data_IF_065321606853
#
_entry.id   IF_065321606853
#
_cell.length_a   1.000
_cell.length_b   1.000
_cell.length_c   1.000
_cell.angle_alpha   90.00
_cell.angle_beta   90.00
_cell.angle_gamma   90.00
#
_symmetry.space_group_name_H-M   'P 1'
#
loop_
_entity.id
_entity.type
_entity.pdbx_description
1 polymer ?
#
# COMPACT_ATOMS: atom_id res chain seq x y z
N UNK A 1 -6.12 -21.81 -27.48
CA UNK A 1 -6.36 -21.67 -28.72
C UNK A 1 -7.48 -22.42 -29.61
N UNK A 2 -7.57 -23.39 -29.40
CA UNK A 2 -8.42 -24.29 -29.51
C UNK A 2 -10.27 -23.80 -29.58
N UNK A 3 -10.74 -23.40 -28.96
CA UNK A 3 -11.97 -22.03 -28.18
C UNK A 3 -12.19 -20.87 -29.30
N UNK A 4 -11.06 -20.71 -29.91
CA UNK A 4 -11.01 -19.43 -30.75
C UNK A 4 -10.96 -19.91 -32.46
N UNK A 5 -11.10 -21.38 -32.40
CA UNK A 5 -11.22 -21.46 -34.01
C UNK A 5 -10.10 -21.42 -34.81
N UNK A 6 -9.35 -21.14 -34.19
CA UNK A 6 -7.75 -21.20 -35.15
C UNK A 6 -7.38 -22.23 -35.58
N UNK A 7 -7.14 -22.74 -36.74
CA UNK A 7 -6.55 -23.83 -37.55
C UNK A 7 -5.51 -24.17 -37.48
N UNK A 8 -3.99 -22.92 -37.35
CA UNK A 8 -2.92 -23.55 -37.21
C UNK A 8 -1.92 -22.25 -36.52
N UNK A 9 -2.25 -22.39 -35.37
CA UNK A 9 -2.29 -21.09 -34.31
C UNK A 9 -0.16 -21.17 -34.73
N UNK A 10 0.15 -19.58 -34.74
CA UNK A 10 1.56 -19.34 -35.02
C UNK A 10 1.44 -18.84 -33.15
N UNK A 11 2.22 -19.59 -32.72
CA UNK A 11 2.99 -19.24 -31.26
C UNK A 11 4.14 -18.40 -31.10
N UNK A 12 4.39 -17.17 -30.47
CA UNK A 12 5.67 -16.82 -30.57
C UNK A 12 5.71 -16.59 -28.69
N UNK A 13 6.96 -17.39 -28.79
CA UNK A 13 7.34 -17.47 -27.16
C UNK A 13 8.22 -16.18 -26.90
N UNK A 14 8.53 -16.02 -26.41
CA UNK A 14 9.31 -14.33 -25.18
C UNK A 14 9.70 -14.77 -23.82
N UNK A 15 10.97 -15.41 -23.64
CA UNK A 15 11.22 -15.91 -22.42
C UNK A 15 10.83 -14.23 -21.31
N UNK A 16 10.47 -14.70 -19.93
CA UNK A 16 10.79 -13.62 -18.87
C UNK A 16 11.48 -13.43 -18.14
N UNK A 17 12.97 -13.39 -18.39
CA UNK A 17 14.12 -13.14 -17.89
C UNK A 17 14.05 -11.34 -18.40
N UNK A 18 14.45 -10.89 -17.21
CA UNK A 18 14.78 -9.29 -17.40
C UNK A 18 16.42 -9.43 -17.16
N UNK A 19 17.62 -9.54 -17.50
CA UNK A 19 18.83 -9.76 -17.30
C UNK A 19 19.47 -8.54 -16.27
N UNK A 20 18.81 -7.91 -17.02
CA UNK A 20 19.27 -6.21 -16.06
C UNK A 20 18.72 -5.96 -15.33
N UNK A 21 17.49 -6.34 -14.41
CA UNK A 21 16.68 -6.44 -13.22
C UNK A 21 17.45 -7.34 -12.24
N UNK A 22 17.40 -6.97 -11.35
CA UNK A 22 18.59 -7.65 -10.38
C UNK A 22 17.32 -7.29 -8.91
N UNK A 23 16.78 -8.79 -8.68
CA UNK A 23 15.95 -8.95 -7.78
C UNK A 23 16.20 -9.01 -6.00
N UNK A 24 15.78 -8.57 -5.13
CA UNK A 24 16.34 -8.31 -3.88
C UNK A 24 15.40 -8.73 -3.18
N UNK A 25 15.61 -9.49 -1.68
CA UNK A 25 14.42 -10.03 -1.07
C UNK A 25 15.12 -9.50 0.57
N UNK A 26 14.86 -8.84 1.21
CA UNK A 26 15.27 -8.09 2.87
C UNK A 26 14.01 -8.01 3.59
N UNK A 27 14.47 -9.24 4.66
CA UNK A 27 13.63 -9.10 5.67
C UNK A 27 14.54 -8.73 6.84
N UNK A 28 13.15 -7.67 7.33
CA UNK A 28 13.67 -6.48 8.45
C UNK A 28 12.60 -6.06 9.07
N UNK A 29 12.86 -5.69 9.98
CA UNK A 29 11.96 -4.91 11.28
C UNK A 29 11.87 -3.05 10.62
N UNK A 30 13.00 -3.22 10.20
CA UNK A 30 13.54 -1.50 9.85
C UNK A 30 13.39 -1.36 8.03
N UNK A 31 12.28 -1.36 8.04
CA UNK A 31 11.97 -0.83 6.51
C UNK A 31 12.20 0.30 5.79
N UNK A 32 12.15 1.35 6.57
CA UNK A 32 12.26 2.69 6.18
C UNK A 32 14.12 2.54 5.99
N UNK A 33 14.89 2.68 7.44
CA UNK A 33 16.05 2.44 6.63
C UNK A 33 16.72 1.32 5.47
N UNK A 34 16.05 0.30 5.26
CA UNK A 34 16.57 -0.37 4.02
C UNK A 34 15.65 0.70 2.97
N UNK A 35 14.72 1.40 2.51
CA UNK A 35 14.32 2.06 1.79
C UNK A 35 15.08 3.04 1.33
N UNK A 36 15.69 3.86 2.42
CA UNK A 36 16.50 5.16 2.42
C UNK A 36 17.62 4.71 2.11
N UNK A 37 18.28 3.30 2.78
CA UNK A 37 19.77 2.78 1.84
C UNK A 37 19.68 2.60 0.75
N UNK A 38 18.92 1.99 0.16
CA UNK A 38 18.48 2.06 -1.23
C UNK A 38 18.35 3.24 -2.04
N UNK A 39 17.35 4.30 -1.70
CA UNK A 39 17.70 5.72 -2.34
C UNK A 39 18.74 6.02 -2.96
N UNK A 40 19.55 6.02 -1.33
CA UNK A 40 20.80 6.92 -1.33
C UNK A 40 22.06 6.00 -2.10
N UNK A 41 21.86 4.75 -2.72
CA UNK A 41 23.31 3.99 -2.97
C UNK A 41 22.64 4.28 -4.70
N UNK A 42 21.53 4.12 -4.55
CA UNK A 42 21.00 3.90 -6.33
C UNK A 42 20.22 5.16 -6.68
N UNK A 43 21.53 6.05 -7.59
CA UNK A 43 20.69 7.43 -8.39
C UNK A 43 19.67 6.59 -9.33
N UNK A 44 18.68 7.90 -10.18
CA UNK A 44 17.79 8.00 -10.94
C UNK A 44 16.43 7.98 -9.97
N UNK A 45 15.55 7.60 -10.63
CA UNK A 45 14.05 7.65 -10.54
C UNK A 45 13.46 6.63 -10.05
N UNK A 46 12.81 6.41 -9.12
CA UNK A 46 12.45 4.97 -8.69
C UNK A 46 10.59 4.85 -8.53
N UNK A 47 9.89 4.02 -8.05
CA UNK A 47 8.69 3.43 -7.21
C UNK A 47 8.94 2.52 -6.25
N UNK A 48 7.86 3.20 -5.46
CA UNK A 48 7.22 2.66 -4.02
C UNK A 48 6.06 2.09 -3.81
N UNK A 49 5.87 0.87 -4.20
CA UNK A 49 4.83 0.18 -3.98
C UNK A 49 4.01 -0.18 -2.53
N UNK A 50 3.02 0.27 -2.01
CA UNK A 50 2.46 0.64 -0.67
C UNK A 50 1.24 -0.54 -0.93
N UNK A 51 0.41 -0.60 0.29
CA UNK A 51 -0.93 -1.22 0.23
C UNK A 51 -1.87 -0.22 0.31
N UNK A 52 -1.64 0.79 1.04
CA UNK A 52 -2.58 1.64 1.54
C UNK A 52 -2.81 3.19 0.66
N UNK A 53 -3.70 3.47 0.95
CA UNK A 53 -3.44 5.42 0.62
C UNK A 53 -2.74 6.15 1.60
N UNK A 54 -3.19 5.63 2.90
CA UNK A 54 -2.50 6.47 4.24
C UNK A 54 -0.98 6.14 4.17
N UNK A 55 -0.96 4.99 4.09
CA UNK A 55 0.74 4.23 3.60
C UNK A 55 1.18 4.93 2.61
N UNK A 56 0.69 5.20 1.53
CA UNK A 56 1.32 6.33 0.21
C UNK A 56 1.86 7.55 0.70
N UNK A 57 0.90 8.24 1.77
CA UNK A 57 1.20 9.66 2.28
C UNK A 57 2.06 9.38 3.06
N UNK A 58 1.99 8.60 3.82
CA UNK A 58 2.99 8.52 5.00
C UNK A 58 4.74 8.33 4.95
N UNK A 59 5.16 7.27 4.11
CA UNK A 59 5.86 7.08 3.51
C UNK A 59 6.50 8.07 2.15
N UNK A 60 5.61 8.80 1.49
CA UNK A 60 5.76 9.82 0.96
C UNK A 60 6.68 11.28 1.56
N UNK A 61 5.55 11.51 2.51
CA UNK A 61 6.15 12.42 3.56
C UNK A 61 7.50 12.13 4.33
N UNK A 62 7.67 10.77 4.93
CA UNK A 62 8.80 10.46 5.61
C UNK A 62 10.07 10.63 4.68
N UNK A 63 10.26 10.45 3.27
CA UNK A 63 10.79 10.54 2.28
C UNK A 63 11.05 12.14 1.90
N UNK A 64 10.35 13.10 2.25
CA UNK A 64 10.80 14.26 1.94
C UNK A 64 11.17 14.57 3.19
N UNK A 65 11.12 14.56 4.33
CA UNK A 65 11.93 14.82 5.63
C UNK A 65 13.14 13.89 5.51
N UNK A 66 13.68 13.34 4.68
CA UNK A 66 14.98 12.77 4.44
C UNK A 66 15.71 13.52 3.16
N UNK A 67 14.95 14.80 2.55
CA UNK A 67 15.28 14.96 1.68
C UNK A 67 15.21 15.07 0.39
N UNK A 68 14.33 14.06 0.02
CA UNK A 68 13.95 13.19 -1.08
C UNK A 68 12.96 13.52 -1.57
N UNK A 69 12.69 14.17 -3.08
CA UNK A 69 11.74 14.56 -3.97
C UNK A 69 11.20 13.54 -4.13
N UNK A 70 9.67 13.14 -3.00
CA UNK A 70 9.38 12.43 -3.42
C UNK A 70 7.11 12.73 -3.43
N UNK A 71 6.81 12.02 -4.36
CA UNK A 71 5.30 12.26 -4.34
C UNK A 71 4.67 11.03 -3.86
N UNK A 72 3.57 11.23 -3.75
CA UNK A 72 2.17 10.20 -3.74
C UNK A 72 1.34 9.99 -4.68
N UNK A 73 0.64 8.45 -4.90
CA UNK A 73 0.04 8.49 -5.90
C UNK A 73 -1.13 7.14 -5.55
N UNK A 74 -2.43 7.31 -5.38
CA UNK A 74 -3.17 6.37 -5.26
C UNK A 74 -4.91 6.66 -6.16
N UNK A 75 -5.97 5.90 -5.80
CA UNK A 75 -7.16 5.82 -6.25
C UNK A 75 -7.93 6.84 -5.99
N UNK A 76 -7.90 7.73 -4.47
CA UNK A 76 -8.45 8.50 -4.13
C UNK A 76 -7.81 9.91 -4.04
N UNK A 77 -6.73 10.06 -5.17
CA UNK A 77 -6.68 11.44 -5.46
C UNK A 77 -7.79 11.60 -6.84
N UNK A 78 -7.92 13.29 -6.54
CA UNK A 78 -8.97 13.66 -8.32
C UNK A 78 -8.13 13.53 -9.10
N UNK A 79 -8.55 13.34 -10.20
CA UNK A 79 -8.41 13.06 -11.47
C UNK A 79 -6.70 14.42 -11.89
N UNK A 80 -7.49 15.18 -11.88
CA UNK A 80 -5.93 16.06 -12.09
C UNK A 80 -5.02 16.39 -10.89
N UNK A 81 -4.95 15.91 -10.24
CA UNK A 81 -3.92 16.02 -9.26
C UNK A 81 -2.94 14.47 -9.65
N UNK A 82 -4.03 13.39 -9.84
CA UNK A 82 -3.21 12.54 -10.11
C UNK A 82 -2.34 12.83 -11.64
N UNK A 83 -2.94 13.38 -12.41
CA UNK A 83 -2.19 13.71 -13.76
C UNK A 83 -1.19 14.37 -13.72
N UNK A 84 -1.08 15.92 -12.23
CA UNK A 84 0.13 16.56 -12.06
C UNK A 84 0.90 15.85 -11.61
N UNK A 85 0.83 14.92 -10.99
CA UNK A 85 2.18 14.28 -10.25
C UNK A 85 2.36 13.01 -10.73
N UNK A 86 1.99 12.49 -11.49
CA UNK A 86 2.37 11.50 -12.64
C UNK A 86 3.32 12.40 -13.68
N UNK A 87 3.33 13.60 -13.96
CA UNK A 87 3.94 14.22 -14.93
C UNK A 87 5.16 15.18 -14.40
N UNK A 88 4.87 15.54 -13.03
CA UNK A 88 6.09 15.90 -12.20
C UNK A 88 7.04 14.58 -11.75
N UNK A 89 6.45 12.97 -12.43
CA UNK A 89 7.59 12.31 -11.66
C UNK A 89 7.96 11.64 -13.07
N UNK A 90 7.75 11.99 -14.44
CA UNK A 90 8.02 11.49 -15.31
C UNK A 90 8.74 12.50 -16.07
N UNK A 91 8.82 13.86 -15.73
CA UNK A 91 9.62 14.90 -15.93
C UNK A 91 10.76 14.73 -15.09
N UNK A 92 10.72 14.12 -14.24
CA UNK A 92 11.92 14.37 -13.06
C UNK A 92 11.91 15.34 -11.83
N UNK A 93 11.11 15.85 -11.66
CA UNK A 93 11.01 17.24 -10.34
C UNK A 93 10.43 16.14 -9.37
N UNK A 94 9.58 14.77 -9.63
CA UNK A 94 10.12 13.92 -8.12
C UNK A 94 11.03 12.79 -9.13
N UNK A 95 11.59 12.40 -7.58
CA UNK A 95 12.79 11.20 -8.06
C UNK A 95 12.31 10.13 -7.49
N UNK A 96 11.25 10.09 -6.50
CA UNK A 96 10.50 8.96 -6.02
C UNK A 96 9.36 8.72 -5.97
N UNK A 97 8.58 7.98 -6.59
CA UNK A 97 6.22 7.97 -6.60
C UNK A 97 6.47 6.75 -5.37
N UNK A 98 6.00 7.32 -4.49
CA UNK A 98 5.36 6.51 -3.71
C UNK A 98 3.80 5.96 -3.70
N UNK A 99 3.30 4.73 -4.13
CA UNK A 99 2.14 4.51 -5.01
C UNK A 99 1.73 2.75 -4.57
N UNK A 100 -0.10 3.13 -4.21
CA UNK A 100 -0.47 1.85 -4.81
C UNK A 100 -0.68 1.08 -6.07
N UNK A 101 -1.27 0.19 -6.14
CA UNK A 101 -1.24 -0.56 -7.49
C UNK A 101 -2.23 0.27 -8.20
N UNK A 102 -2.80 1.06 -8.22
CA UNK A 102 -3.46 2.34 -8.72
C UNK A 102 -2.56 3.12 -10.12
N UNK A 103 -1.05 3.20 -9.54
CA UNK A 103 -0.09 3.77 -10.26
C UNK A 103 0.71 2.70 -10.97
N UNK A 104 0.13 2.63 -12.52
CA UNK A 104 0.66 1.05 -12.96
C UNK A 104 0.16 1.48 -14.18
N UNK A 105 -0.57 1.25 -14.94
CA UNK A 105 -1.38 1.16 -16.21
C UNK A 105 -1.07 2.34 -17.10
N UNK A 106 -0.64 2.15 -18.00
CA UNK A 106 -0.04 3.91 -18.84
C UNK A 106 1.17 4.43 -19.01
N UNK A 107 2.11 4.04 -17.33
CA UNK A 107 3.47 4.76 -17.39
C UNK A 107 4.26 3.61 -17.96
N UNK A 108 5.20 4.88 -18.89
CA UNK A 108 5.73 4.40 -19.50
C UNK A 108 7.16 5.32 -19.70
N UNK A 109 7.59 4.99 -18.56
CA UNK A 109 9.29 5.79 -17.92
C UNK A 109 10.09 4.79 -18.16
N UNK A 110 11.17 4.86 -19.12
CA UNK A 110 11.81 3.82 -19.65
C UNK A 110 13.31 3.71 -18.23
N UNK A 111 13.56 5.42 -17.71
CA UNK A 111 14.83 5.40 -16.55
C UNK A 111 14.60 4.90 -15.35
N UNK A 112 13.43 4.34 -14.98
CA UNK A 112 13.24 3.81 -14.03
C UNK A 112 14.55 2.87 -13.07
N UNK A 113 15.42 3.05 -11.92
CA UNK A 113 16.18 2.86 -11.40
C UNK A 113 15.91 1.49 -10.27
N UNK A 114 14.92 2.01 -9.95
CA UNK A 114 14.72 0.50 -8.62
C UNK A 114 12.80 0.76 -8.20
N UNK A 115 12.19 -0.19 -8.10
CA UNK A 115 11.02 -0.35 -7.43
C UNK A 115 11.18 -1.07 -6.73
N UNK A 116 10.63 -0.56 -5.19
CA UNK A 116 10.36 -1.14 -4.00
C UNK A 116 9.42 -1.89 -3.74
N UNK A 117 8.63 -3.09 -3.26
CA UNK A 117 7.40 -3.32 -2.30
C UNK A 117 7.42 -3.54 -1.10
N UNK A 118 7.27 -2.28 -0.03
CA UNK A 118 7.24 -2.07 0.92
C UNK A 118 6.10 -3.22 1.80
N UNK A 119 5.29 -4.07 1.11
CA UNK A 119 4.99 -5.33 1.66
C UNK A 119 5.05 -6.37 0.21
N UNK A 120 4.60 -7.46 1.25
CA UNK A 120 4.42 -8.55 0.24
C UNK A 120 3.00 -7.80 -0.75
N UNK A 121 3.25 -8.65 -2.10
CA UNK A 121 2.50 -8.35 -2.83
C UNK A 121 1.15 -9.56 -2.90
N UNK A 122 -0.01 -9.56 -3.74
CA UNK A 122 -0.87 -10.25 -3.77
C UNK A 122 -0.82 -11.70 -4.54
N UNK A 123 0.20 -11.47 -5.33
CA UNK A 123 0.28 -12.58 -6.46
C UNK A 123 1.57 -12.46 -7.37
N UNK A 124 2.79 -13.05 -7.46
CA UNK A 124 3.67 -13.06 -8.36
C UNK A 124 3.41 -12.46 -9.19
N UNK A 125 1.93 -12.56 -10.29
CA UNK A 125 2.06 -12.08 -10.94
C UNK A 125 2.13 -10.19 -11.26
N UNK A 126 1.01 -9.60 -10.16
CA UNK A 126 1.58 -8.27 -9.88
C UNK A 126 3.05 -7.74 -9.90
N UNK A 127 3.74 -8.98 -8.62
CA UNK A 127 4.73 -8.26 -8.41
C UNK A 127 5.71 -8.25 -9.60
N UNK A 128 5.87 -9.22 -10.49
CA UNK A 128 6.71 -9.22 -11.45
C UNK A 128 6.24 -8.10 -12.30
N UNK A 129 5.03 -7.83 -12.86
CA UNK A 129 4.64 -6.97 -13.61
C UNK A 129 4.53 -5.31 -12.80
N UNK A 130 4.99 -4.85 -11.79
CA UNK A 130 5.26 -3.89 -11.10
C UNK A 130 6.91 -3.86 -10.86
N UNK A 131 7.45 -4.94 -10.33
CA UNK A 131 9.21 -4.71 -10.69
C UNK A 131 9.51 -4.50 -12.18
N UNK A 132 8.60 -5.41 -12.90
CA UNK A 132 8.84 -4.90 -14.60
C UNK A 132 9.20 -3.57 -15.05
N UNK A 133 8.54 -2.47 -14.09
CA UNK A 133 8.66 -1.27 -14.72
C UNK A 133 9.86 -0.39 -14.54
N UNK A 134 10.68 -1.18 -13.64
CA UNK A 134 12.26 -1.08 -13.72
C UNK A 134 12.99 -1.41 -15.10
N UNK A 135 13.52 -0.36 -15.80
CA UNK A 135 15.05 -0.94 -16.16
C UNK A 135 14.24 -1.20 -17.67
N UNK A 136 13.78 -0.41 -18.05
CA UNK A 136 13.19 -0.53 -19.93
C UNK A 136 13.72 -0.26 -21.03
N UNK A 137 14.88 0.54 -20.48
CA UNK A 137 15.78 1.16 -21.29
C UNK A 137 17.24 0.14 -21.54
N UNK A 138 16.86 -0.92 -20.93
CA UNK A 138 17.91 -1.95 -20.61
C UNK A 138 19.14 -1.97 -19.78
N UNK A 139 19.38 -0.80 -19.08
CA UNK A 139 20.11 -0.69 -17.88
C UNK A 139 19.70 -1.11 -16.92
N UNK A 140 21.00 -1.28 -15.91
CA UNK A 140 21.09 -1.81 -14.84
C UNK A 140 19.83 -1.50 -13.77
N UNK A 141 18.57 -1.98 -12.86
CA UNK A 141 17.89 -1.61 -12.09
C UNK A 141 17.52 -2.70 -11.12
N UNK A 142 16.49 -2.33 -9.95
CA UNK A 142 16.88 -3.34 -9.19
C UNK A 142 15.37 -2.90 -8.44
N UNK A 143 14.78 -4.05 -8.26
CA UNK A 143 13.72 -4.61 -7.24
C UNK A 143 13.90 -5.53 -6.17
N UNK A 144 13.22 -4.68 -5.04
CA UNK A 144 13.26 -4.73 -3.80
C UNK A 144 12.02 -5.24 -2.88
N UNK A 145 11.77 -6.25 -2.91
CA UNK A 145 10.71 -6.54 -1.83
C UNK A 145 11.11 -6.87 -0.14
N UNK A 146 10.75 -5.90 0.11
CA UNK A 146 10.71 -5.93 1.67
C UNK A 146 9.63 -6.41 2.37
N UNK A 147 10.22 -7.57 3.68
CA UNK A 147 9.39 -8.53 4.38
C UNK A 147 9.72 -8.14 5.88
N UNK A 148 8.52 -7.66 6.38
CA UNK A 148 9.14 -7.89 8.34
C UNK A 148 8.18 -9.27 8.45
N UNK A 149 8.26 -9.25 10.11
CA UNK A 149 8.40 -10.66 10.48
C UNK A 149 6.12 -10.42 10.57
N UNK A 150 5.52 -9.95 10.37
CA UNK A 150 4.26 -9.23 10.69
C UNK A 150 3.70 -9.46 9.51
N UNK A 151 3.97 -9.61 8.33
CA UNK A 151 3.61 -9.73 6.77
C UNK A 151 2.89 -10.66 6.44
N UNK A 152 3.52 -11.96 6.97
CA UNK A 152 2.54 -12.69 7.03
C UNK A 152 1.45 -13.24 7.26
N UNK A 153 1.13 -12.62 8.53
CA UNK A 153 0.28 -12.44 9.38
C UNK A 153 -1.17 -11.89 8.75
N UNK A 154 -0.73 -10.49 8.43
CA UNK A 154 -1.27 -9.11 7.76
C UNK A 154 -2.52 -9.91 6.54
N UNK A 155 -1.74 -10.89 5.73
CA UNK A 155 -1.95 -11.41 4.41
C UNK A 155 -3.09 -12.27 4.80
N UNK A 156 -2.71 -13.14 5.94
CA UNK A 156 -3.84 -14.40 6.44
C UNK A 156 -4.98 -13.45 6.95
N UNK A 157 -5.21 -12.37 7.35
CA UNK A 157 -5.82 -11.73 8.06
C UNK A 157 -7.03 -11.07 6.79
N UNK A 158 -6.23 -10.54 5.66
CA UNK A 158 -6.96 -9.98 5.06
C UNK A 158 -7.28 -11.01 3.73
N UNK A 159 -6.58 -12.50 3.85
CA UNK A 159 -7.41 -13.42 2.85
C UNK A 159 -8.65 -13.80 3.79
N UNK A 160 -8.80 -14.19 4.73
CA UNK A 160 -9.65 -13.97 5.73
C UNK A 160 -10.53 -13.50 5.77
N UNK A 161 -10.54 -11.57 5.35
CA UNK A 161 -11.53 -10.76 5.22
C UNK A 161 -12.17 -10.97 3.73
N UNK A 162 -11.43 -10.85 2.57
CA UNK A 162 -11.76 -11.54 1.36
C UNK A 162 -12.76 -12.66 1.02
N UNK A 163 -12.03 -13.79 1.50
CA UNK A 163 -13.41 -14.52 1.77
C UNK A 163 -13.96 -15.20 3.14
N UNK A 164 -14.74 -14.12 3.69
CA UNK A 164 -15.63 -14.77 4.90
C UNK A 164 -16.42 -16.04 4.73
N UNK A 165 -16.76 -16.77 5.59
CA UNK A 165 -17.25 -17.96 5.78
C UNK A 165 -18.54 -17.73 5.27
N UNK A 166 -19.49 -18.71 4.66
CA UNK A 166 -20.18 -18.96 3.91
C UNK A 166 -21.53 -18.36 4.82
N UNK A 167 -21.63 -18.97 5.86
CA UNK A 167 -22.63 -18.39 6.97
C UNK A 167 -22.28 -17.01 7.36
N UNK A 168 -21.45 -16.59 7.42
CA UNK A 168 -21.09 -15.19 7.27
C UNK A 168 -21.83 -14.35 6.39
N UNK A 169 -21.43 -14.36 4.85
CA UNK A 169 -21.68 -13.54 4.03
C UNK A 169 -23.33 -13.70 3.61
N UNK A 170 -24.26 -15.14 4.52
CA UNK A 170 -25.24 -15.26 4.55
C UNK A 170 -25.83 -13.95 5.60
N UNK A 171 -25.21 -14.28 6.69
CA UNK A 171 -25.57 -13.36 7.82
C UNK A 171 -25.69 -11.62 7.44
N UNK A 172 -24.49 -11.60 6.84
CA UNK A 172 -24.24 -10.12 6.31
C UNK A 172 -24.87 -9.73 5.46
N UNK A 173 -25.89 -10.34 4.63
CA UNK A 173 -26.94 -10.35 3.68
C UNK A 173 -28.03 -9.95 4.68
N UNK A 174 -28.64 -10.98 5.30
CA UNK A 174 -29.61 -10.65 6.45
C UNK A 174 -29.38 -9.00 6.82
N UNK A 175 -28.44 -9.07 7.70
CA UNK A 175 -28.65 -7.51 8.46
C UNK A 175 -28.39 -6.34 7.35
N UNK A 176 -27.50 -6.73 6.42
CA UNK A 176 -28.57 -5.42 5.27
C UNK A 176 -29.82 -5.62 4.83
N UNK A 177 -30.48 -6.06 4.45
CA UNK A 177 -32.07 -6.25 4.29
C UNK A 177 -32.80 -5.24 5.73
N UNK A 178 -32.31 -6.31 6.80
CA UNK A 178 -33.02 -6.02 8.10
C UNK A 178 -32.19 -4.06 8.30
N UNK A 179 -31.49 -3.78 7.71
CA UNK A 179 -30.72 -2.32 8.36
C UNK A 179 -31.61 -1.13 7.23
N UNK A 180 -31.55 -2.15 5.82
CA UNK A 180 -32.31 -1.08 5.03
C UNK A 180 -34.00 -1.21 5.11
N UNK A 181 -34.11 -2.30 6.28
CA UNK A 181 -35.49 -2.24 6.30
C UNK A 181 -36.41 -3.16 5.25
N UNK A 182 -36.01 -3.55 4.64
CA UNK A 182 -36.50 -4.39 2.72
C UNK A 182 -37.26 -5.81 3.71
N UNK A 183 -38.39 -6.48 4.04
CA UNK A 183 -39.08 -7.59 4.23
C UNK A 183 -38.58 -8.63 3.14
N UNK A 184 -39.07 -9.85 3.32
CA UNK A 184 -38.89 -10.99 2.60
C UNK A 184 -39.59 -11.08 1.35
N UNK A 185 -39.28 -10.94 0.54
CA UNK A 185 -40.16 -10.99 -0.99
C UNK A 185 -40.58 -9.54 -1.17
N UNK A 186 -39.69 -8.28 -0.82
CA UNK A 186 -39.84 -7.55 -1.18
C UNK A 186 -38.54 -6.78 -1.80
N UNK A 187 -38.22 -5.80 -2.19
CA UNK A 187 -36.92 -4.92 -2.74
C UNK A 187 -36.56 -4.77 -3.78
N UNK A 188 -37.13 -6.24 -4.96
CA UNK A 188 -37.15 -6.20 -6.17
C UNK A 188 -36.78 -4.76 -7.07
N UNK A 189 -35.70 -4.69 -7.62
CA UNK A 189 -35.09 -3.21 -8.51
C UNK A 189 -35.00 -2.21 -7.72
N UNK A 190 -34.97 -2.19 -6.00
CA UNK A 190 -35.42 -1.20 -4.95
C UNK A 190 -33.80 -0.73 -4.69
N UNK A 191 -33.23 0.78 -4.71
CA UNK A 191 -31.84 1.30 -4.55
C UNK A 191 -31.96 2.02 -3.38
N UNK A 192 -31.61 1.69 -2.57
CA UNK A 192 -30.95 2.45 -1.31
C UNK A 192 -29.60 3.14 -1.09
N UNK A 193 -29.47 4.13 -0.10
CA UNK A 193 -28.32 4.91 0.40
C UNK A 193 -27.64 4.00 1.59
N UNK A 194 -26.50 3.41 0.58
CA UNK A 194 -25.69 2.17 1.85
C UNK A 194 -24.84 3.12 2.80
N UNK A 195 -24.96 3.43 4.15
CA UNK A 195 -23.86 4.27 4.74
C UNK A 195 -23.07 2.81 5.30
N UNK A 196 -22.32 2.18 4.77
CA UNK A 196 -21.06 1.32 5.12
C UNK A 196 -20.78 1.65 6.87
N UNK A 197 -20.08 2.94 6.60
CA UNK A 197 -19.57 3.59 8.26
C UNK A 197 -20.94 2.81 9.39
N UNK A 198 -22.07 3.57 9.64
CA UNK A 198 -23.04 3.67 10.30
C UNK A 198 -23.49 1.99 10.09
N UNK A 199 -23.62 1.21 9.14
CA UNK A 199 -24.28 0.07 9.62
C UNK A 199 -22.84 -1.19 10.08
N UNK A 200 -21.76 -0.77 9.56
CA UNK A 200 -20.42 -1.36 10.17
C UNK A 200 -20.56 -1.02 11.65
N UNK A 201 -20.70 0.04 12.06
CA UNK A 201 -20.61 0.73 13.73
C UNK A 201 -21.74 -0.13 14.46
N UNK A 202 -23.07 -0.33 13.79
CA UNK A 202 -24.36 -0.96 14.36
C UNK A 202 -23.99 -2.19 14.64
N UNK A 203 -23.85 -2.69 13.60
CA UNK A 203 -23.61 -4.49 13.07
C UNK A 203 -22.19 -4.72 13.77
N UNK A 204 -21.38 -4.01 14.58
CA UNK A 204 -20.26 -4.40 15.01
C UNK A 204 -19.25 -5.24 13.92
N UNK A 205 -18.94 -4.82 12.69
CA UNK A 205 -18.31 -5.32 11.77
C UNK A 205 -17.11 -4.82 11.29
N UNK A 206 -16.46 -5.63 10.84
CA UNK A 206 -15.06 -4.86 9.75
C UNK A 206 -15.46 -4.61 8.41
N UNK A 207 -15.60 -3.35 8.27
CA UNK A 207 -16.17 -2.95 6.98
C UNK A 207 -15.44 -3.64 5.87
N UNK A 208 -13.85 -3.99 5.86
CA UNK A 208 -13.56 -5.24 4.44
C UNK A 208 -14.46 -6.52 4.71
N UNK A 209 -14.69 -6.74 5.66
CA UNK A 209 -15.26 -8.42 5.34
C UNK A 209 -17.16 -7.83 4.69
N UNK A 210 -17.39 -7.09 5.39
CA UNK A 210 -18.88 -6.40 4.99
C UNK A 210 -18.97 -6.22 3.51
N UNK A 211 -17.86 -5.39 2.45
CA UNK A 211 -17.41 -4.99 1.66
C UNK A 211 -17.25 -6.19 0.81
N UNK A 212 -16.74 -7.34 0.88
CA UNK A 212 -15.78 -8.80 0.64
C UNK A 212 -17.95 -9.27 0.56
N UNK A 213 -18.18 -9.70 1.25
CA UNK A 213 -19.86 -10.55 1.15
C UNK A 213 -20.23 -9.79 0.46
N UNK A 214 -20.27 -8.18 0.35
CA UNK A 214 -21.22 -7.21 -0.79
C UNK A 214 -20.96 -7.64 -2.20
N UNK A 215 -19.90 -7.84 -2.66
CA UNK A 215 -18.99 -8.42 -3.66
C UNK A 215 -19.46 -9.54 -4.18
N UNK A 216 -19.88 -10.39 -3.12
CA UNK A 216 -19.74 -11.68 -3.62
C UNK A 216 -21.37 -12.44 -3.68
N UNK A 217 -22.11 -11.44 -3.24
CA UNK A 217 -23.62 -10.84 -3.29
C UNK A 217 -24.00 -10.93 -4.69
N UNK A 218 -22.98 -9.39 -5.44
CA UNK A 218 -23.53 -9.13 -6.72
C UNK A 218 -22.53 -10.16 -7.46
N UNK A 219 -21.60 -11.10 -7.29
CA UNK A 219 -20.80 -11.95 -8.47
C UNK A 219 -22.29 -12.93 -8.61
N UNK A 220 -23.14 -12.97 -7.66
CA UNK A 220 -24.46 -13.99 -7.67
C UNK A 220 -25.45 -13.55 -7.84
N UNK A 221 -25.38 -12.49 -8.06
CA UNK A 221 -26.66 -11.69 -9.16
C UNK A 221 -27.63 -11.11 -8.05
N UNK A 222 -27.52 -11.10 -6.47
CA UNK A 222 -28.82 -10.55 -5.72
C UNK A 222 -28.45 -9.44 -5.28
N UNK A 223 -27.55 -7.93 -5.91
CA UNK A 223 -27.35 -6.56 -5.51
C UNK A 223 -26.22 -6.33 -6.24
N UNK A 224 -26.31 -4.97 -6.74
CA UNK A 224 -25.08 -4.26 -6.90
C UNK A 224 -24.63 -3.11 -5.90
N UNK A 225 -23.44 -2.94 -5.59
CA UNK A 225 -22.83 -2.15 -5.00
C UNK A 225 -22.27 -0.86 -5.89
N UNK A 226 -23.20 0.07 -6.07
CA UNK A 226 -22.19 0.97 -7.14
C UNK A 226 -21.04 1.76 -6.66
N UNK A 227 -20.38 2.71 -7.15
CA UNK A 227 -18.81 2.84 -6.45
C UNK A 227 -19.65 4.14 -5.37
N UNK A 228 -18.97 5.17 -4.37
CA UNK A 228 -19.39 5.84 -3.74
C UNK A 228 -19.53 7.17 -4.57
N UNK A 229 -20.94 7.14 -4.66
CA UNK A 229 -21.65 8.66 -5.53
C UNK A 229 -21.51 9.80 -4.87
N UNK A 230 -21.06 11.26 -4.70
CA UNK A 230 -21.32 12.29 -4.06
C UNK A 230 -22.49 12.73 -4.03
N UNK A 231 -22.81 12.55 -2.66
CA UNK A 231 -24.01 13.12 -2.69
C UNK A 231 -24.17 14.22 -2.31
N UNK A 232 -24.69 15.50 -2.94
CA UNK A 232 -24.55 17.08 -2.16
C UNK A 232 -24.98 16.70 -1.27
N UNK A 233 -24.65 18.22 0.39
CA UNK A 233 -25.61 18.72 1.19
C UNK A 233 -26.81 18.94 0.56
N UNK A 234 -27.88 19.02 1.55
CA UNK A 234 -29.36 19.61 1.32
C UNK A 234 -29.68 20.33 2.60
N UNK A 235 -30.81 21.69 2.16
CA UNK A 235 -31.21 22.17 2.74
C UNK A 235 -32.56 22.13 2.60
N UNK A 236 -33.72 22.46 3.87
CA UNK A 236 -34.74 22.92 3.88
C UNK A 236 -34.77 23.64 4.71
N UNK A 237 -35.75 24.90 4.27
CA UNK A 237 -35.93 25.88 5.72
C UNK A 237 -37.38 25.40 6.03
N UNK A 238 -37.80 25.37 7.80
CA UNK A 238 -38.67 24.61 8.47
C UNK A 238 -39.51 25.44 8.40
N UNK A 239 -38.84 27.00 8.86
CA UNK A 239 -40.17 28.31 9.48
C UNK A 239 -40.09 28.85 8.21
N UNK A 240 -41.21 29.82 8.67
CA UNK A 240 -41.94 31.12 7.96
C UNK A 240 -40.96 31.94 7.61
N UNK A 241 -40.95 32.77 6.17
CA UNK A 241 -40.31 33.71 5.87
C UNK A 241 -40.16 34.67 6.90
N UNK A 242 -41.38 35.01 7.82
CA UNK A 242 -41.81 36.05 8.76
C UNK A 242 -40.90 35.25 10.55
N UNK A 243 -41.04 34.79 10.08
CA UNK A 243 -40.03 33.87 11.70
C UNK A 243 -38.85 34.28 11.22
N UNK A 244 -38.14 33.42 10.24
CA UNK A 244 -37.36 34.01 9.96
C UNK A 244 -36.30 35.21 9.95
N UNK A 245 -37.01 36.31 9.33
CA UNK A 245 -36.92 37.19 9.56
C UNK A 245 -36.89 37.81 11.26
N UNK A 246 -37.36 37.72 11.91
CA UNK A 246 -37.63 37.80 13.55
C UNK A 246 -35.96 37.01 13.91
N UNK A 247 -35.64 35.82 13.64
CA UNK A 247 -34.19 35.18 13.91
C UNK A 247 -33.37 35.85 13.50
N UNK A 248 -33.32 36.46 12.37
CA UNK A 248 -32.00 37.12 11.90
C UNK A 248 -31.96 38.70 12.44
N UNK A 249 -33.12 39.03 12.98
CA UNK A 249 -32.66 40.68 13.76
C UNK A 249 -32.54 40.02 14.92
N UNK A 250 -32.90 39.08 15.37
CA UNK A 250 -32.56 38.91 17.06
C UNK A 250 -31.18 38.36 16.84
N UNK A 251 -30.71 37.68 16.14
CA UNK A 251 -28.92 37.45 15.79
C UNK A 251 -28.15 37.84 14.79
N UNK A 252 -27.58 38.32 15.09
CA UNK A 252 -26.25 38.81 14.03
C UNK A 252 -25.57 38.19 13.28
N UNK A 253 -25.35 37.26 14.09
CA UNK A 253 -23.91 36.33 13.88
C UNK A 253 -24.84 35.35 12.89
N UNK A 254 -26.17 35.04 13.22
CA UNK A 254 -26.52 34.19 11.88
C UNK A 254 -27.29 35.06 10.75
N UNK A 255 -27.41 36.57 10.89
CA UNK A 255 -27.96 36.94 9.98
C UNK A 255 -27.13 36.83 8.30
N UNK A 256 -26.02 37.31 8.62
CA UNK A 256 -25.08 37.28 7.11
C UNK A 256 -24.93 35.65 6.30
N UNK A 257 -24.76 35.18 7.35
CA UNK A 257 -25.13 33.53 6.70
C UNK A 257 -26.28 32.69 6.60
N UNK A 258 -27.46 33.20 6.93
CA UNK A 258 -28.77 33.02 6.28
C UNK A 258 -29.24 33.61 5.02
N UNK A 259 -28.82 35.03 4.84
CA UNK A 259 -28.83 36.24 3.82
C UNK A 259 -27.81 35.35 2.56
N UNK A 260 -26.47 34.84 2.79
CA UNK A 260 -25.74 33.71 1.30
C UNK A 260 -25.97 32.87 1.06
N UNK A 261 -27.21 31.71 2.72
CA UNK A 261 -27.85 30.39 1.81
C UNK A 261 -29.06 31.30 0.82
N UNK A 262 -30.14 32.33 1.14
CA UNK A 262 -31.14 32.82 0.98
C UNK A 262 -30.69 33.31 -1.11
N UNK A 263 -29.19 33.80 -0.86
CA UNK A 263 -29.30 34.71 -2.34
C UNK A 263 -28.64 33.17 -2.97
N UNK A 264 -27.94 32.31 -2.90
CA UNK A 264 -27.26 31.24 -3.53
C UNK A 264 -28.30 30.02 -3.80
N UNK A 265 -29.53 29.63 -2.96
CA UNK A 265 -30.05 28.65 -3.66
C UNK A 265 -31.79 29.57 -2.83
N UNK A 266 -32.35 29.13 -4.27
CA UNK A 266 -34.05 29.61 -4.33
C UNK A 266 -34.91 28.13 -4.23
N UNK A 267 -35.92 28.49 -3.65
CA UNK A 267 -36.97 27.03 -3.31
C UNK A 267 -36.50 26.42 -2.05
N UNK A 268 -35.71 26.85 -1.59
CA UNK A 268 -35.23 26.40 -0.19
C UNK A 268 -36.38 26.62 1.22
N UNK A 269 -37.16 26.83 0.85
CA UNK A 269 -38.56 26.69 1.79
C UNK A 269 -39.53 25.78 1.60
N UNK A 270 -39.50 25.21 0.16
CA UNK A 270 -40.75 24.34 -0.50
C UNK A 270 -40.09 22.80 -0.44
N UNK A 271 -39.01 22.71 -0.69
CA UNK A 271 -38.23 21.64 -1.30
C UNK A 271 -37.06 21.05 -0.22
N UNK A 272 -36.08 20.59 -0.37
CA UNK A 272 -34.76 19.75 -0.06
C UNK A 272 -34.18 20.81 -1.06
N UNK A 273 -33.27 21.37 -0.76
CA UNK A 273 -32.45 21.86 -2.50
C UNK A 273 -30.67 21.41 -1.89
N UNK A 274 -30.06 20.60 -3.05
CA UNK A 274 -28.74 20.45 -2.99
C UNK A 274 -28.38 21.97 -2.91
N UNK A 275 -27.12 21.76 -2.39
CA UNK A 275 -25.86 22.82 -1.63
C UNK A 275 -24.64 22.54 -1.72
N UNK A 276 -23.55 23.19 -1.87
CA UNK A 276 -22.25 23.46 -2.31
C UNK A 276 -21.82 23.95 -0.72
N UNK A 277 -21.05 23.22 0.12
CA UNK A 277 -20.76 23.67 1.31
C UNK A 277 -19.27 24.77 1.09
N UNK A 278 -18.34 24.80 0.22
CA UNK A 278 -17.27 25.13 -0.67
C UNK A 278 -17.93 26.79 -1.03
N UNK A 279 -19.08 27.05 -1.79
CA UNK A 279 -19.46 27.68 -2.29
C UNK A 279 -19.91 28.78 -0.94
N UNK A 280 -20.90 28.31 -0.45
CA UNK A 280 -21.30 28.71 0.71
C UNK A 280 -19.97 29.34 1.59
N UNK A 281 -19.04 28.70 1.84
CA UNK A 281 -17.84 29.17 2.23
C UNK A 281 -17.39 30.34 1.42
N UNK A 282 -16.83 29.99 0.29
CA UNK A 282 -16.66 31.53 -0.69
C UNK A 282 -17.34 32.29 -0.57
N UNK A 283 -18.45 32.82 -0.46
CA UNK A 283 -19.41 33.83 -0.49
C UNK A 283 -19.72 34.13 0.46
N UNK A 284 -19.36 33.82 1.91
CA UNK A 284 -19.67 34.02 2.78
C UNK A 284 -18.48 34.42 3.72
N UNK A 285 -17.42 33.97 3.24
CA UNK A 285 -16.13 34.51 3.88
C UNK A 285 -16.06 33.74 5.43
N UNK A 286 -16.33 32.27 4.81
CA UNK A 286 -16.27 31.51 6.46
C UNK A 286 -15.63 30.25 5.97
N UNK A 287 -14.76 29.59 6.92
CA UNK A 287 -14.25 27.96 6.60
C UNK A 287 -15.14 27.28 6.17
N UNK A 288 -15.33 25.93 5.48
CA UNK A 288 -15.93 25.14 5.27
C UNK A 288 -16.52 24.55 6.53
N UNK A 289 -15.81 24.17 7.59
CA UNK A 289 -15.93 23.46 8.78
C UNK A 289 -17.04 24.62 9.53
N UNK A 290 -16.48 25.58 9.50
CA UNK A 290 -17.63 27.16 10.20
C UNK A 290 -19.05 27.12 9.53
N UNK A 291 -18.91 26.62 8.07
CA UNK A 291 -20.19 26.50 7.27
C UNK A 291 -21.08 25.14 7.81
N UNK A 292 -20.53 24.33 8.21
CA UNK A 292 -21.00 23.08 8.59
C UNK A 292 -21.37 23.23 9.96
N UNK A 293 -20.80 23.95 10.97
CA UNK A 293 -21.35 24.01 12.26
C UNK A 293 -22.05 25.02 11.91
N UNK A 294 -22.39 26.08 11.29
CA UNK A 294 -23.61 27.08 11.41
C UNK A 294 -24.79 26.63 11.08
N UNK A 295 -24.78 25.81 9.54
CA UNK A 295 -25.75 24.82 9.50
C UNK A 295 -26.32 23.72 9.85
N UNK A 296 -25.29 22.67 11.27
CA UNK A 296 -25.76 22.30 12.15
C UNK A 296 -26.63 22.71 13.19
N UNK A 297 -26.11 24.34 13.53
CA UNK A 297 -26.19 24.93 14.51
C UNK A 297 -28.30 25.45 14.08
N UNK A 298 -28.28 25.58 12.77
CA UNK A 298 -29.62 26.00 12.39
C UNK A 298 -30.58 25.11 12.80
N UNK A 299 -29.76 23.77 12.13
CA UNK A 299 -30.75 22.78 12.28
C UNK A 299 -31.19 22.00 13.69
N UNK A 300 -30.50 22.22 14.75
CA UNK A 300 -30.72 22.15 15.74
C UNK A 300 -31.43 23.28 16.69
N UNK A 301 -31.78 24.22 16.11
CA UNK A 301 -32.80 25.50 16.46
C UNK A 301 -34.36 25.13 15.42
N UNK A 302 -34.26 24.11 15.17
CA UNK A 302 -35.34 23.98 13.95
C UNK A 302 -35.76 24.96 12.89
N UNK A 303 -34.69 25.77 12.71
CA UNK A 303 -34.92 27.13 11.50
C UNK A 303 -34.79 26.19 9.90
N UNK A 304 -33.86 25.17 9.83
CA UNK A 304 -34.15 24.48 8.78
C UNK A 304 -33.44 22.90 8.90
N UNK A 305 -33.68 21.98 8.09
CA UNK A 305 -33.66 20.78 7.90
C UNK A 305 -31.89 20.79 7.11
N UNK A 306 -31.12 20.19 7.55
CA UNK A 306 -29.93 19.77 6.80
C UNK A 306 -29.67 17.93 7.07
N UNK A 307 -29.36 18.26 6.01
CA UNK A 307 -28.63 16.85 5.69
C UNK A 307 -27.40 16.77 4.84
N UNK A 308 -26.08 16.50 5.60
CA UNK A 308 -24.66 16.26 5.19
C UNK A 308 -24.40 16.17 3.59
N UNK A 309 -23.46 16.91 3.01
CA UNK A 309 -22.93 15.82 2.05
C UNK A 309 -22.37 14.39 2.60
N UNK A 310 -22.70 13.38 2.24
CA UNK A 310 -22.14 12.14 2.23
C UNK A 310 -21.56 11.16 1.26
N UNK A 311 -20.30 10.90 0.73
CA UNK A 311 -19.97 9.50 -0.56
C UNK A 311 -20.65 8.45 -0.29
N UNK A 312 -21.99 8.09 0.03
CA UNK A 312 -22.46 6.88 0.40
C UNK A 312 -22.95 5.88 -0.99
N UNK A 313 -22.25 4.90 -1.05
CA UNK A 313 -22.64 4.07 -2.45
C UNK A 313 -24.14 3.86 -2.43
N UNK A 314 -24.63 3.27 -3.61
CA UNK A 314 -25.65 2.85 -3.91
C UNK A 314 -26.17 1.66 -3.42
N UNK A 315 -26.76 0.79 -2.90
CA UNK A 315 -27.32 -1.00 -2.93
C UNK A 315 -28.18 -0.68 -3.57
N UNK A 316 -28.31 -1.74 -4.71
CA UNK A 316 -29.34 -1.89 -5.96
C UNK A 316 -29.82 -3.49 -5.46
N UNK A 317 -30.97 -3.62 -5.78
CA UNK A 317 -31.34 -4.68 -5.01
C UNK A 317 -31.92 -5.22 -6.64
N UNK A 318 -31.23 -6.68 -7.04
CA UNK A 318 -31.43 -6.60 -8.32
C UNK A 318 -32.71 -7.67 -8.54
N UNK A 319 -33.32 -8.00 -7.54
CA UNK A 319 -33.86 -9.90 -6.52
C UNK A 319 -34.53 -9.49 -5.49
N UNK A 320 -35.59 -9.64 -5.26
CA UNK A 320 -36.51 -9.91 -4.22
C UNK A 320 -35.47 -10.22 -3.04
N UNK A 321 -35.72 -9.75 -1.67
CA UNK A 321 -35.15 -9.96 -0.67
C UNK A 321 -35.42 -11.77 -0.32
N UNK A 322 -34.51 -12.64 -0.14
CA UNK A 322 -34.71 -13.94 -0.27
C UNK A 322 -34.36 -14.59 1.34
N UNK A 323 -35.03 -15.83 1.97
CA UNK A 323 -34.86 -15.68 3.08
C UNK A 323 -33.20 -16.78 3.01
N UNK A 324 -32.70 -16.56 4.44
CA UNK A 324 -31.11 -17.12 3.90
C UNK A 324 -31.07 -18.59 3.75
N UNK A 325 -31.77 -19.50 4.39
CA UNK A 325 -31.76 -20.69 3.77
C UNK A 325 -31.65 -20.85 2.05
N UNK A 326 -32.49 -19.73 1.15
CA UNK A 326 -32.44 -20.19 -0.16
C UNK A 326 -31.05 -19.66 -0.83
N UNK A 327 -30.60 -18.81 -0.25
CA UNK A 327 -29.62 -18.04 -0.80
C UNK A 327 -28.35 -18.63 -0.65
N UNK A 328 -28.04 -19.12 -2.40
CA UNK A 328 -27.06 -20.10 -3.08
C UNK A 328 -25.52 -18.94 -3.70
N UNK A 329 -24.81 -19.46 -3.04
CA UNK A 329 -23.09 -18.56 -3.64
C UNK A 329 -22.90 -19.70 -4.28
N UNK A 330 -22.44 -19.61 -5.73
CA UNK A 330 -22.12 -20.49 -6.62
C UNK A 330 -20.46 -21.30 -6.09
N UNK A 331 -19.99 -22.59 -6.54
CA UNK A 331 -19.05 -22.60 -5.62
C UNK A 331 -17.79 -22.14 -6.79
N UNK A 332 -18.44 -21.55 -7.98
CA UNK A 332 -17.32 -21.32 -8.78
C UNK A 332 -16.83 -19.65 -8.71
N UNK A 333 -17.81 -18.93 -8.22
CA UNK A 333 -17.59 -17.40 -7.73
C UNK A 333 -16.68 -17.16 -5.87
N UNK A 334 -17.08 -18.91 -5.15
CA UNK A 334 -16.35 -18.64 -4.15
C UNK A 334 -15.23 -19.51 -3.87
N UNK A 335 -15.52 -20.55 -3.71
CA UNK A 335 -14.53 -21.94 -3.70
C UNK A 335 -13.67 -21.81 -4.76
N UNK A 336 -13.92 -21.37 -5.65
CA UNK A 336 -12.81 -21.72 -6.54
C UNK A 336 -12.15 -20.65 -6.78
N UNK A 337 -12.44 -19.26 -7.06
CA UNK A 337 -11.34 -18.25 -6.72
C UNK A 337 -10.74 -18.19 -5.14
N UNK A 338 -11.26 -18.71 -4.14
CA UNK A 338 -10.65 -18.75 -2.90
C UNK A 338 -9.58 -19.60 -3.02
N UNK A 339 -9.43 -20.36 -3.48
CA UNK A 339 -8.55 -21.62 -3.77
C UNK A 339 -7.22 -20.91 -4.85
N UNK A 340 -7.75 -20.60 -5.99
CA UNK A 340 -6.81 -19.72 -6.99
C UNK A 340 -6.18 -18.45 -6.13
N UNK A 341 -7.00 -17.82 -5.12
CA UNK A 341 -6.49 -16.72 -4.32
C UNK A 341 -5.41 -17.15 -3.42
N UNK A 342 -5.67 -18.04 -2.55
CA UNK A 342 -4.78 -18.85 -2.10
C UNK A 342 -3.24 -19.35 -2.44
N UNK A 343 -3.77 -20.04 -3.18
CA UNK A 343 -2.69 -20.97 -4.38
C UNK A 343 -1.10 -19.54 -4.75
N UNK A 344 -2.13 -18.09 -4.95
CA UNK A 344 -0.92 -17.03 -5.34
C UNK A 344 -0.54 -16.63 -4.52
N UNK A 345 -0.79 -16.72 -2.91
CA UNK A 345 -0.36 -15.98 -1.91
C UNK A 345 0.47 -16.93 -1.48
N UNK A 346 0.64 -18.26 -1.29
CA UNK A 346 1.50 -19.19 -1.35
C UNK A 346 2.52 -19.13 -2.03
N UNK A 347 2.33 -19.18 -4.04
CA UNK A 347 3.66 -18.89 -4.75
C UNK A 347 4.22 -17.67 -3.93
N UNK A 348 3.65 -16.40 -4.28
CA UNK A 348 4.26 -14.88 -3.27
C UNK A 348 4.50 -15.47 -1.98
N UNK A 349 4.64 -16.19 -1.15
CA UNK A 349 4.97 -16.51 0.62
C UNK A 349 6.63 -17.41 -0.04
N UNK A 350 6.30 -18.68 -0.85
CA UNK A 350 7.51 -19.53 -1.20
C UNK A 350 8.84 -18.47 -1.20
N UNK A 351 8.24 -17.66 -2.45
CA UNK A 351 9.27 -16.85 -3.64
C UNK A 351 10.23 -15.97 -2.29
N UNK A 352 9.49 -15.21 -1.32
CA UNK A 352 10.05 -14.48 -0.67
C UNK A 352 10.42 -15.23 0.87
N UNK A 353 10.29 -16.27 0.75
CA UNK A 353 10.91 -17.11 2.06
C UNK A 353 12.22 -18.31 1.50
N UNK A 354 11.84 -18.20 0.27
CA UNK A 354 13.10 -18.82 -0.34
C UNK A 354 14.64 -18.08 -0.59
N UNK A 355 15.81 -18.36 -0.38
CA UNK A 355 16.77 -17.91 -0.09
C UNK A 355 17.89 -19.01 -0.87
N UNK A 356 17.67 -19.63 -1.56
CA UNK A 356 18.79 -20.22 -2.27
C UNK A 356 18.26 -20.43 -4.10
N UNK A 357 16.73 -20.81 -4.30
CA UNK A 357 16.86 -20.34 -5.91
C UNK A 357 17.07 -19.21 -6.16
N UNK A 358 17.30 -18.86 -7.42
CA UNK A 358 17.93 -17.76 -8.71
C UNK A 358 15.94 -16.98 -8.44
N UNK A 359 16.21 -15.66 -7.95
CA UNK A 359 14.96 -15.37 -8.30
C UNK A 359 14.51 -14.57 -9.44
N UNK A 360 15.10 -14.30 -10.62
CA UNK A 360 14.75 -14.74 -11.72
C UNK A 360 14.11 -16.17 -12.54
N UNK A 361 15.05 -17.13 -12.14
CA UNK A 361 14.54 -18.29 -12.21
C UNK A 361 13.13 -19.03 -11.78
N UNK A 362 13.08 -18.68 -10.37
CA UNK A 362 11.74 -18.69 -9.45
C UNK A 362 10.84 -18.40 -10.56
N UNK A 363 10.89 -17.28 -10.74
CA UNK A 363 9.64 -16.31 -11.65
C UNK A 363 9.82 -16.84 -12.61
N UNK A 364 10.54 -17.12 -13.66
CA UNK A 364 10.59 -17.84 -14.87
C UNK A 364 9.92 -19.27 -14.92
N UNK A 365 10.23 -20.07 -13.56
CA UNK A 365 9.40 -21.07 -13.48
C UNK A 365 8.03 -21.03 -13.59
N UNK A 366 7.10 -19.94 -12.65
CA UNK A 366 6.60 -19.44 -12.11
C UNK A 366 5.27 -19.04 -13.45
N UNK A 367 5.87 -18.76 -14.23
CA UNK A 367 5.67 -18.63 -15.37
C UNK A 367 5.66 -19.27 -16.65
N UNK A 368 6.37 -20.56 -16.41
CA UNK A 368 6.24 -21.84 -17.14
C UNK A 368 7.26 -21.89 -18.20
N UNK A 369 8.07 -21.05 -17.85
CA UNK A 369 9.89 -21.95 -18.44
C UNK A 369 10.07 -23.11 -17.69
N UNK A 370 10.25 -24.30 -18.58
CA UNK A 370 10.96 -25.56 -18.16
C UNK A 370 12.61 -25.53 -17.35
N UNK A 371 13.22 -24.95 -17.99
CA UNK A 371 15.05 -24.78 -17.88
C UNK A 371 15.27 -23.31 -17.58
N UNK A 372 14.72 -22.49 -16.87
CA UNK A 372 15.30 -21.29 -16.35
C UNK A 372 16.45 -21.46 -15.89
N UNK A 373 17.64 -20.22 -16.46
CA UNK A 373 18.85 -20.23 -16.16
C UNK A 373 19.19 -19.17 -14.85
N UNK A 374 20.00 -19.27 -13.95
CA UNK A 374 20.70 -18.42 -12.70
C UNK A 374 20.96 -16.88 -13.54
N UNK A 375 20.53 -15.74 -13.20
CA UNK A 375 20.50 -14.78 -13.70
C UNK A 375 21.80 -13.73 -13.63
N UNK A 376 22.40 -14.44 -12.60
CA UNK A 376 24.25 -14.03 -11.84
C UNK A 376 23.79 -12.79 -11.06
N UNK A 377 22.77 -12.27 -11.13
CA UNK A 377 22.64 -10.70 -10.50
C UNK A 377 21.98 -10.57 -9.62
N UNK A 378 20.62 -11.59 -8.69
CA UNK A 378 19.97 -11.21 -7.70
C UNK A 378 21.10 -11.31 -6.78
N UNK A 379 20.06 -11.59 -5.21
CA UNK A 379 20.45 -11.50 -4.19
C UNK A 379 21.23 -12.79 -3.71
N UNK A 380 20.24 -13.99 -4.06
CA UNK A 380 20.08 -15.11 -4.04
C UNK A 380 21.87 -15.67 -4.79
N UNK A 381 21.72 -15.00 -6.11
CA UNK A 381 23.11 -15.71 -6.79
C UNK A 381 24.53 -14.70 -5.94
N UNK A 382 24.28 -13.72 -5.85
CA UNK A 382 25.34 -12.94 -5.47
C UNK A 382 25.60 -13.78 -3.91
N UNK A 383 25.16 -14.30 -3.19
CA UNK A 383 25.34 -15.09 -2.02
C UNK A 383 26.03 -15.94 -2.30
N UNK A 384 25.20 -16.81 -2.87
CA UNK A 384 26.36 -18.13 -3.70
C UNK A 384 27.86 -17.85 -4.01
N UNK A 385 27.51 -16.66 -4.73
CA UNK A 385 29.43 -16.10 -5.28
C UNK A 385 30.24 -16.03 -4.33
N UNK A 386 29.39 -15.40 -3.15
CA UNK A 386 30.39 -14.95 -2.06
C UNK A 386 30.43 -16.04 -1.29
N UNK A 387 29.65 -16.79 -0.97
CA UNK A 387 29.87 -18.01 -0.47
C UNK A 387 31.11 -19.00 -1.45
N UNK A 388 31.40 -19.03 -2.57
CA UNK A 388 31.99 -19.83 -3.53
C UNK A 388 33.13 -19.04 -3.31
N UNK A 389 33.29 -18.01 -3.52
CA UNK A 389 34.50 -16.68 -3.23
C UNK A 389 35.59 -17.22 -2.21
N UNK A 390 34.62 -17.47 -1.15
CA UNK A 390 34.57 -17.46 0.61
C UNK A 390 35.16 -18.77 0.66
N UNK A 391 34.84 -19.81 0.47
CA UNK A 391 35.40 -21.00 0.31
C UNK A 391 36.62 -21.38 -0.53
N UNK A 392 36.83 -20.80 -1.82
CA UNK A 392 38.18 -20.62 -2.62
C UNK A 392 38.91 -20.16 -2.18
N UNK A 393 39.21 -19.06 -1.18
CA UNK A 393 39.78 -18.45 -0.31
C UNK A 393 40.49 -19.00 0.76
N UNK A 394 40.17 -20.57 1.20
CA UNK A 394 40.24 -21.25 2.19
C UNK A 394 39.75 -20.41 3.49
N UNK A 395 39.62 -21.45 4.76
CA UNK A 395 39.13 -20.82 5.94
C UNK A 395 41.05 -19.97 6.53
N UNK A 396 40.68 -18.45 5.67
CA UNK A 396 41.70 -17.70 5.79
C UNK A 396 42.93 -17.54 7.07
N UNK A 397 42.82 -18.33 7.40
CA UNK A 397 43.70 -18.83 8.61
C UNK A 397 45.36 -18.28 8.15
N UNK A 398 45.60 -18.56 7.03
CA UNK A 398 47.05 -18.64 6.28
C UNK A 398 47.20 -17.27 5.42
N UNK A 399 46.63 -16.24 5.41
CA UNK A 399 46.95 -15.26 4.57
C UNK A 399 48.19 -14.64 5.41
N UNK A 400 49.34 -14.60 4.64
CA UNK A 400 50.48 -13.89 5.70
C UNK A 400 50.24 -12.76 5.78
N UNK A 401 49.42 -11.72 5.40
CA UNK A 401 48.96 -10.21 5.10
C UNK A 401 47.69 -10.19 6.36
N UNK A 402 46.84 -10.83 5.88
CA UNK A 402 46.39 -11.13 7.38
C UNK A 402 46.57 -11.54 8.73
N UNK A 403 47.67 -12.37 8.69
CA UNK A 403 48.04 -12.80 9.93
C UNK A 403 49.25 -11.70 10.45
N UNK A 404 49.82 -10.60 9.57
CA UNK A 404 50.41 -10.22 10.16
C UNK A 404 50.12 -8.84 10.28
N UNK A 405 48.99 -8.42 10.25
CA UNK A 405 47.45 -7.41 10.85
C UNK A 405 46.80 -7.61 11.73
N UNK A 406 46.70 -9.53 12.19
CA UNK A 406 46.49 -9.22 13.52
C UNK A 406 47.29 -9.58 14.14
N UNK A 407 49.00 -9.59 13.91
CA UNK A 407 50.19 -9.63 14.95
C UNK A 407 50.26 -8.32 15.43
N UNK A 408 50.15 -7.05 14.08
CA UNK A 408 50.56 -5.42 14.58
C UNK A 408 48.91 -5.42 15.41
N UNK A 409 47.62 -5.79 15.54
CA UNK A 409 46.88 -5.19 15.87
C UNK A 409 47.04 -5.55 17.59
N UNK A 410 47.36 -6.91 17.75
CA UNK A 410 47.93 -7.58 18.90
C UNK A 410 48.92 -6.41 19.97
N UNK A 411 49.81 -6.72 18.78
CA UNK A 411 50.69 -5.89 19.77
C UNK A 411 50.97 -3.97 20.19
N UNK A 412 49.74 -3.56 19.40
CA UNK A 412 49.46 -2.82 19.44
C UNK A 412 48.44 -2.28 20.78
N UNK A 413 47.43 -3.36 20.89
CA UNK A 413 46.69 -3.55 22.14
C UNK A 413 47.63 -4.42 23.47
N UNK A 414 48.68 -4.65 23.36
CA UNK A 414 49.53 -5.13 25.01
C UNK A 414 50.66 -3.81 24.76
N UNK A 415 50.37 -2.22 24.46
CA UNK A 415 51.12 -1.38 24.35
C UNK A 415 50.00 -0.39 25.59
N UNK A 416 48.72 -0.69 24.96
CA UNK A 416 47.45 0.24 26.15
C UNK A 416 46.68 -0.02 25.42
N UNK A 417 45.52 0.23 26.05
CA UNK A 417 43.85 -0.19 25.68
C UNK A 417 43.54 1.21 24.75
N UNK A 418 43.14 0.68 23.34
CA UNK A 418 42.96 1.63 22.34
C UNK A 418 41.37 1.28 21.75
N UNK A 419 40.75 2.48 21.28
CA UNK A 419 39.67 2.91 20.94
C UNK A 419 39.60 1.88 19.34
N UNK A 420 38.75 1.28 18.85
CA UNK A 420 38.31 0.85 17.14
C UNK A 420 39.17 1.78 16.66
N UNK A 421 38.23 3.16 16.86
CA UNK A 421 38.61 4.33 15.35
C UNK A 421 40.82 4.61 15.72
N UNK A 422 40.93 4.62 16.90
CA UNK A 422 42.34 5.00 16.75
C UNK A 422 43.38 3.63 16.60
N UNK A 423 42.91 2.54 17.14
CA UNK A 423 43.54 1.14 16.38
C UNK A 423 43.49 1.23 15.04
N UNK A 424 42.58 1.56 14.32
CA UNK A 424 42.15 1.66 12.50
C UNK A 424 42.90 2.23 12.13
N UNK A 425 43.48 3.25 13.01
CA UNK A 425 43.83 4.87 12.41
C UNK A 425 45.66 4.40 12.41
N UNK A 426 46.23 3.72 13.44
CA UNK A 426 47.33 3.36 13.78
C UNK A 426 47.89 2.06 12.75
N UNK A 427 47.39 1.22 12.33
CA UNK A 427 47.59 0.33 11.60
C UNK A 427 47.85 0.79 10.19
N UNK A 428 47.89 1.74 9.74
CA UNK A 428 47.92 2.34 8.56
C UNK A 428 47.32 1.62 7.30
N UNK A 429 46.25 1.23 7.32
CA UNK A 429 45.15 0.05 6.67
C UNK A 429 44.22 0.60 6.43
N UNK A 430 43.57 0.30 5.73
CA UNK A 430 41.79 0.93 5.39
C UNK A 430 40.96 0.58 6.33
N UNK A 431 39.77 1.25 6.89
CA UNK A 431 39.11 1.34 8.05
C UNK A 431 38.57 0.11 7.73
N UNK A 432 37.93 -0.36 6.65
CA UNK A 432 37.08 -1.52 6.23
C UNK A 432 37.95 -2.94 6.44
N UNK A 433 39.16 -2.58 6.62
CA UNK A 433 40.03 -4.05 6.31
C UNK A 433 41.04 -4.04 8.21
N UNK A 434 40.32 -3.00 8.78
CA UNK A 434 41.17 -2.80 10.21
C UNK A 434 39.72 -3.30 10.78
N UNK A 435 38.80 -2.95 10.74
CA UNK A 435 37.06 -3.10 11.40
C UNK A 435 36.86 -5.07 11.28
N UNK A 436 37.54 -5.09 10.15
CA UNK A 436 37.01 -6.89 9.66
C UNK A 436 38.04 -7.90 10.53
N UNK A 437 39.25 -7.12 11.16
CA UNK A 437 40.35 -7.67 11.45
C UNK A 437 39.98 -7.85 13.22
N UNK A 438 39.72 -6.70 13.48
CA UNK A 438 38.68 -6.53 14.92
C UNK A 438 37.87 -7.03 15.40
N UNK A 439 36.93 -7.32 14.30
CA UNK A 439 35.55 -8.38 15.09
C UNK A 439 36.17 -9.38 14.79
N UNK A 440 37.30 -9.87 13.85
CA UNK A 440 37.60 -11.46 13.49
C UNK A 440 38.13 -11.71 15.02
N UNK A 441 39.06 -10.89 15.63
CA UNK A 441 40.12 -11.37 16.70
C UNK A 441 38.93 -10.88 18.43
N UNK A 442 37.97 -10.45 17.88
CA UNK A 442 35.89 -10.28 19.22
C UNK A 442 35.60 -11.06 19.21
N UNK A 443 35.36 -12.12 17.95
CA UNK A 443 34.70 -13.47 17.77
C UNK A 443 35.66 -14.51 18.45
N UNK A 444 37.18 -14.72 17.89
CA UNK A 444 37.95 -15.46 18.56
C UNK A 444 38.31 -15.32 19.91
N UNK A 445 37.64 -14.44 20.38
CA UNK A 445 37.64 -13.89 21.89
C UNK A 445 39.37 -13.72 22.02
N UNK A 446 40.09 -13.16 21.42
CA UNK A 446 41.91 -12.97 22.22
C UNK A 446 41.50 -11.48 22.47
N UNK A 447 40.63 -10.52 21.93
CA UNK A 447 40.68 -9.01 22.53
C UNK A 447 39.15 -8.88 23.24
N UNK A 448 38.95 -8.20 23.87
CA UNK A 448 37.31 -7.76 24.38
C UNK A 448 37.41 -6.13 24.74
N UNK A 449 36.05 -5.48 24.88
CA UNK A 449 35.69 -4.15 24.90
C UNK A 449 35.72 -4.00 26.39
N UNK A 450 36.43 -2.68 26.95
CA UNK A 450 36.44 -2.20 28.56
C UNK A 450 34.99 -1.61 28.75
N UNK A 451 34.46 -1.66 30.11
CA UNK A 451 33.34 -0.59 29.92
C UNK A 451 33.50 0.59 29.43
N UNK A 452 35.12 1.19 29.39
CA UNK A 452 35.24 2.69 28.53
C UNK A 452 35.08 2.49 27.24
N UNK A 453 34.95 1.58 26.82
CA UNK A 453 34.75 1.28 25.11
C UNK A 453 35.89 1.32 24.39
N UNK A 454 36.80 0.83 25.04
CA UNK A 454 38.50 0.20 24.37
C UNK A 454 38.66 -1.22 24.43
N UNK A 455 39.82 -1.29 23.48
CA UNK A 455 39.64 -2.63 23.01
C UNK A 455 41.05 -2.92 24.38
N UNK A 456 41.32 -4.10 24.67
CA UNK A 456 42.12 -4.75 25.58
C UNK A 456 42.41 -6.20 24.78
N UNK A 457 43.73 -7.22 25.42
CA UNK A 457 43.52 -7.95 25.03
C UNK A 457 43.25 -8.72 26.70
N UNK A 458 42.37 -9.72 26.24
CA UNK A 458 41.94 -10.95 26.80
C UNK A 458 42.93 -11.32 27.21
N UNK A 459 43.17 -11.84 29.08
CA UNK A 459 44.27 -12.54 29.81
C UNK A 459 43.50 -13.51 30.04
#
# INVERSE_FOLDING_TARGET
MGGLGFGEPRVLRSSFARPNLSYAVRHTDDKDGQLLRLIRNVPGSGIVYVRTREGAEQIAEMLRNEGVAAGFYHGGLEHAERTLRQEEWSRGSLRVMVATNAFGMGIDKADVRFVVHYALCDSLESYYQEAGRAGRDGLRAYALLLVSPDDPGRIIRRFEAEFPPLERIKSIYEKVCSFLQVGIGDGAEASFLFDLRAFCAREHLYAGTVLSALKLLQQNGYLTLTDEMANPARIMFCVSRDDLYKIRVARDDLDHFIRTLLRLYEGVFNDFRPIDEGEIARWSGYTPEHVRELLKRLWRMRVLRYIPANRSPILFFNEERLPVGDLYIAPETYLRRKELVRERFEQMRAYAADTETCRSAFLERYFGEKEPRDCGVCDCCLARKREARRAERGNGDDDPAAEGLREELLSLLAAEPLSPAELARRCRRSPETAAAAIDALLAEGKISLTEEGKLTIKR
#
